data_IF_479056344601
#
_entry.id   IF_479056344601
#
_cell.length_a   1.000
_cell.length_b   1.000
_cell.length_c   1.000
_cell.angle_alpha   90.00
_cell.angle_beta   90.00
_cell.angle_gamma   90.00
#
_symmetry.space_group_name_H-M   'P 1'
#
loop_
_entity.id
_entity.type
_entity.pdbx_description
1 polymer ?
#
# COMPACT_ATOMS: atom_id res chain seq x y z
N UNK A 1 0.82 -7.33 -6.86
CA UNK A 1 -0.36 -7.99 -7.60
C UNK A 1 0.13 -8.55 -8.58
N UNK A 2 0.95 -9.68 -8.94
CA UNK A 2 1.47 -10.31 -10.06
C UNK A 2 0.46 -10.68 -10.90
N UNK A 3 0.23 -9.84 -12.18
CA UNK A 3 -0.91 -10.47 -13.46
C UNK A 3 -0.83 -11.64 -14.31
N UNK A 4 -1.61 -12.36 -14.20
CA UNK A 4 -1.65 -13.83 -15.26
C UNK A 4 -1.01 -12.47 -16.88
N UNK A 5 -0.44 -13.08 -17.72
CA UNK A 5 -0.24 -12.50 -18.80
C UNK A 5 -1.31 -12.97 -19.87
N UNK A 6 -2.15 -14.49 -19.72
CA UNK A 6 -2.75 -14.89 -20.24
C UNK A 6 -4.64 -14.10 -19.97
N UNK A 7 -4.46 -13.45 -18.99
CA UNK A 7 -5.64 -12.50 -18.97
C UNK A 7 -5.98 -11.23 -19.52
N UNK A 8 -6.21 -10.86 -20.41
CA UNK A 8 -6.24 -9.23 -21.01
C UNK A 8 -6.61 -8.65 -20.15
N UNK A 9 -5.66 -7.93 -19.72
CA UNK A 9 -5.36 -6.26 -18.83
C UNK A 9 -6.04 -5.22 -19.54
N UNK A 10 -7.11 -4.55 -19.29
CA UNK A 10 -7.73 -3.74 -19.64
C UNK A 10 -7.42 -2.42 -18.54
N UNK A 11 -6.81 -1.49 -19.28
CA UNK A 11 -6.88 0.22 -18.33
C UNK A 11 -8.70 0.75 -18.37
N UNK A 12 -8.90 0.41 -17.46
CA UNK A 12 -10.13 1.20 -17.22
C UNK A 12 -10.02 3.12 -16.97
N UNK A 13 -9.31 3.51 -16.02
CA UNK A 13 -9.10 4.23 -16.05
C UNK A 13 -7.42 4.93 -16.71
N UNK A 14 -7.36 5.65 -17.50
CA UNK A 14 -5.98 6.77 -17.67
C UNK A 14 -5.90 7.72 -17.69
N UNK A 15 -6.74 9.05 -17.45
CA UNK A 15 -6.52 10.22 -17.70
C UNK A 15 -7.15 10.86 -15.94
N UNK A 16 -6.07 11.85 -15.61
CA UNK A 16 -6.53 12.73 -14.41
C UNK A 16 -6.46 11.91 -13.16
N UNK A 17 -5.61 11.07 -13.17
CA UNK A 17 -5.08 10.39 -11.89
C UNK A 17 -3.58 10.63 -11.41
N UNK A 18 -3.30 10.78 -10.48
CA UNK A 18 -2.24 11.09 -10.18
C UNK A 18 -1.33 9.84 -9.11
N UNK A 19 -2.15 9.91 -7.84
CA UNK A 19 -1.86 9.47 -6.72
C UNK A 19 -3.44 8.49 -6.14
N UNK A 20 -3.91 7.47 -6.76
CA UNK A 20 -4.66 6.89 -6.12
C UNK A 20 -4.41 5.85 -4.97
N UNK A 21 -5.15 6.53 -3.74
CA UNK A 21 -4.85 5.87 -2.82
C UNK A 21 -5.80 4.76 -2.06
N UNK A 22 -7.27 5.01 -2.27
CA UNK A 22 -7.87 3.63 -2.37
C UNK A 22 -9.36 3.53 -3.21
N UNK A 23 -9.69 1.95 -3.35
CA UNK A 23 -10.68 1.56 -4.38
C UNK A 23 -11.45 1.06 -3.44
N UNK A 24 -12.77 0.99 -3.80
CA UNK A 24 -13.52 0.74 -3.38
C UNK A 24 -15.09 0.43 -4.29
N UNK A 25 -15.27 -1.08 -4.06
CA UNK A 25 -16.73 -1.53 -5.52
C UNK A 25 -18.34 -1.63 -4.59
N UNK A 26 -19.01 -0.89 -5.17
CA UNK A 26 -20.51 -1.35 -5.03
C UNK A 26 -21.26 -2.01 -5.94
N UNK A 27 -21.39 -3.31 -5.37
CA UNK A 27 -21.72 -4.39 -6.42
C UNK A 27 -23.22 -4.69 -6.87
N UNK A 28 -23.84 -4.41 -6.27
CA UNK A 28 -25.28 -4.05 -6.80
C UNK A 28 -25.46 -3.23 -7.74
N UNK A 29 -25.05 -1.90 -7.73
CA UNK A 29 -25.26 -0.71 -8.47
C UNK A 29 -23.77 -0.41 -9.37
N UNK A 30 -22.81 -1.82 -9.46
CA UNK A 30 -21.87 -1.56 -10.46
C UNK A 30 -21.29 -0.70 -10.68
N UNK A 31 -20.57 0.29 -9.59
CA UNK A 31 -19.85 1.29 -9.52
C UNK A 31 -18.69 0.99 -8.72
N UNK A 32 -17.84 1.39 -9.42
CA UNK A 32 -16.24 1.44 -8.69
C UNK A 32 -15.84 3.16 -8.40
N UNK A 33 -15.43 2.98 -6.97
CA UNK A 33 -15.15 4.46 -6.23
C UNK A 33 -13.66 4.44 -5.75
N UNK A 34 -12.82 5.44 -5.92
CA UNK A 34 -11.70 5.71 -5.84
C UNK A 34 -11.07 6.99 -5.24
N UNK A 35 -10.18 7.43 -4.29
CA UNK A 35 -9.72 8.37 -4.13
C UNK A 35 -8.00 8.83 -4.26
N UNK A 36 -8.05 9.74 -5.24
CA UNK A 36 -6.70 10.35 -5.24
C UNK A 36 -6.38 11.68 -3.80
N UNK A 37 -5.45 11.15 -3.91
CA UNK A 37 -4.26 12.09 -2.85
C UNK A 37 -3.82 13.41 -3.71
N UNK A 38 -3.59 13.06 -4.91
CA UNK A 38 -2.61 14.42 -4.53
C UNK A 38 -3.68 15.03 -5.16
N UNK A 39 -4.84 15.00 -6.16
CA UNK A 39 -5.70 15.57 -6.71
C UNK A 39 -6.87 16.27 -5.69
N UNK A 40 -6.95 16.03 -4.60
CA UNK A 40 -7.83 16.01 -3.43
C UNK A 40 -9.67 15.86 -3.82
N UNK A 41 -9.47 14.86 -4.69
CA UNK A 41 -10.97 14.32 -5.47
C UNK A 41 -11.21 12.69 -5.00
N UNK A 42 -12.61 12.38 -4.62
CA UNK A 42 -13.11 11.33 -4.84
C UNK A 42 -13.83 11.33 -6.23
N UNK A 43 -13.76 9.65 -7.18
CA UNK A 43 -14.09 9.64 -8.36
C UNK A 43 -14.84 8.57 -8.04
N UNK A 44 -15.98 8.38 -9.31
CA UNK A 44 -17.03 7.23 -9.23
C UNK A 44 -16.88 7.57 -10.71
N UNK A 45 -16.47 5.71 -11.22
CA UNK A 45 -17.27 5.40 -11.81
C UNK A 45 -17.87 4.42 -12.28
N UNK A 46 -19.03 4.86 -13.44
CA UNK A 46 -20.76 4.71 -13.63
C UNK A 46 -20.48 3.81 -15.04
N UNK A 47 -21.58 3.04 -15.76
CA UNK A 47 -21.84 2.65 -17.21
C UNK A 47 -21.84 4.24 -17.92
N UNK A 48 -22.23 5.64 -17.41
CA UNK A 48 -22.00 6.35 -18.27
C UNK A 48 -21.05 6.94 -17.98
N UNK A 49 -19.50 6.65 -17.25
CA UNK A 49 -17.91 7.43 -17.49
C UNK A 49 -17.60 7.84 -15.79
N UNK A 50 -16.59 8.46 -15.70
CA UNK A 50 -16.18 8.56 -14.68
C UNK A 50 -16.49 10.35 -13.74
N UNK A 51 -17.01 9.91 -12.88
CA UNK A 51 -17.42 11.64 -12.48
C UNK A 51 -17.02 11.68 -11.28
N UNK A 52 -16.42 12.78 -10.89
CA UNK A 52 -15.81 13.84 -9.40
C UNK A 52 -17.16 13.89 -8.17
N UNK A 53 -17.17 13.32 -7.20
CA UNK A 53 -18.53 13.12 -6.35
C UNK A 53 -18.10 13.92 -5.18
N UNK A 54 -16.61 14.18 -4.26
CA UNK A 54 -16.25 14.71 -3.08
C UNK A 54 -14.78 15.41 -3.10
N UNK A 55 -14.71 16.55 -2.60
CA UNK A 55 -13.45 16.93 -2.58
C UNK A 55 -12.55 16.67 -0.70
N UNK A 56 -12.14 15.58 -0.79
CA UNK A 56 -11.72 15.34 0.80
C UNK A 56 -10.09 15.77 0.90
N UNK A 57 -9.98 16.27 2.04
CA UNK A 57 -8.36 16.93 2.02
C UNK A 57 -7.24 15.75 2.43
N UNK A 58 -7.50 14.37 2.64
CA UNK A 58 -6.30 13.89 2.70
C UNK A 58 -7.27 12.15 3.13
N UNK A 59 -7.54 11.86 2.20
CA UNK A 59 -8.38 10.39 2.16
C UNK A 59 -7.24 9.35 2.12
N UNK A 60 -7.92 8.24 3.03
CA UNK A 60 -6.85 6.97 3.35
C UNK A 60 -7.26 5.98 2.82
N UNK A 61 -8.89 5.71 3.37
CA UNK A 61 -9.45 4.50 3.05
C UNK A 61 -10.71 5.06 2.36
N UNK A 62 -11.85 4.37 1.70
CA UNK A 62 -13.20 4.90 1.10
C UNK A 62 -13.96 3.55 1.19
N UNK A 63 -15.04 3.40 1.66
CA UNK A 63 -16.05 2.49 2.09
C UNK A 63 -17.57 2.78 1.47
N UNK A 64 -18.40 1.71 0.99
CA UNK A 64 -19.37 1.89 0.24
C UNK A 64 -20.36 1.26 1.31
N UNK A 65 -22.13 1.51 1.73
CA UNK A 65 -22.49 0.59 1.98
C UNK A 65 -23.88 1.12 1.50
N UNK A 66 -24.68 0.83 0.74
CA UNK A 66 -25.95 1.16 0.06
C UNK A 66 -25.73 2.45 -0.52
N UNK A 67 -26.68 3.66 -0.27
CA UNK A 67 -26.65 5.21 -0.54
C UNK A 67 -25.35 5.75 0.21
N UNK A 68 -24.64 4.90 1.09
CA UNK A 68 -23.61 5.87 2.32
C UNK A 68 -22.10 5.52 1.94
N UNK A 69 -21.72 6.50 2.26
CA UNK A 69 -20.20 7.04 1.77
C UNK A 69 -19.33 6.97 2.90
N UNK A 70 -18.07 5.91 3.08
CA UNK A 70 -17.36 6.36 4.38
C UNK A 70 -15.81 6.55 4.01
N UNK A 71 -15.14 7.92 4.62
CA UNK A 71 -14.19 7.70 4.34
C UNK A 71 -13.41 8.26 6.01
N UNK A 72 -12.15 7.62 6.37
CA UNK A 72 -11.26 8.51 7.00
C UNK A 72 -10.00 9.07 6.10
N UNK A 73 -10.26 10.40 7.35
CA UNK A 73 -9.23 11.59 6.42
C UNK A 73 -8.41 11.79 7.51
N UNK A 74 -7.04 12.06 7.14
CA UNK A 74 -6.06 12.48 8.17
C UNK A 74 -5.51 13.86 8.52
N UNK A 75 -6.23 14.50 7.99
CA UNK A 75 -5.78 16.14 7.63
C UNK A 75 -7.19 16.42 8.88
N UNK A 76 -8.71 16.01 8.57
CA UNK A 76 -9.88 15.95 9.66
C UNK A 76 -9.37 15.53 10.28
N UNK A 77 -8.73 14.25 10.59
CA UNK A 77 -8.55 13.05 12.03
C UNK A 77 -9.71 12.91 12.41
N UNK A 78 -11.04 12.71 11.50
CA UNK A 78 -12.02 11.75 11.31
C UNK A 78 -12.37 10.88 10.56
N UNK A 79 -13.51 9.55 11.09
CA UNK A 79 -14.30 9.55 9.77
C UNK A 79 -15.63 9.71 9.90
N UNK A 80 -15.53 10.19 8.42
CA UNK A 80 -16.56 10.80 7.67
C UNK A 80 -17.78 10.05 6.82
N UNK A 81 -18.60 10.09 7.30
CA UNK A 81 -19.28 9.59 6.54
C UNK A 81 -20.29 10.89 5.80
N UNK A 82 -21.01 10.52 4.34
CA UNK A 82 -21.99 11.28 3.68
C UNK A 82 -22.96 10.49 3.13
N UNK A 83 -23.75 10.97 2.01
CA UNK A 83 -24.74 10.54 1.37
C UNK A 83 -24.05 10.57 -0.13
N UNK A 84 -24.65 9.58 -1.13
CA UNK A 84 -23.86 9.32 -2.42
C UNK A 84 -24.83 10.95 -2.97
N UNK A 85 -26.36 10.83 -2.85
CA UNK A 85 -27.21 11.67 -3.99
C UNK A 85 -27.13 12.99 -3.22
N UNK A 86 -27.24 13.26 -2.16
CA UNK A 86 -27.97 14.17 -1.36
C UNK A 86 -26.10 15.35 -1.90
N UNK A 87 -25.23 14.72 -1.55
CA UNK A 87 -24.24 15.31 -1.49
C UNK A 87 -24.12 16.14 0.21
N UNK A 88 -25.07 15.63 0.99
CA UNK A 88 -25.44 16.48 2.42
C UNK A 88 -25.21 15.40 3.94
N UNK A 89 -25.24 15.89 4.60
CA UNK A 89 -24.80 14.98 5.80
C UNK A 89 -23.95 14.33 6.10
N UNK A 90 -22.53 15.61 5.94
CA UNK A 90 -21.79 14.86 6.40
C UNK A 90 -21.11 15.36 7.70
N UNK A 91 -21.44 13.44 8.91
CA UNK A 91 -21.73 13.05 10.07
C UNK A 91 -20.11 12.70 10.54
N UNK A 92 -19.21 13.53 11.23
CA UNK A 92 -18.00 13.29 11.87
C UNK A 92 -18.46 12.29 13.04
N UNK A 93 -18.46 10.95 13.13
CA UNK A 93 -18.92 9.53 13.60
C UNK A 93 -18.11 9.91 14.78
N UNK A 94 -16.67 9.82 14.74
CA UNK A 94 -15.42 9.89 15.42
C UNK A 94 -14.32 10.70 15.32
N UNK A 95 -14.37 11.86 15.86
CA UNK A 95 -13.18 12.95 16.19
C UNK A 95 -12.19 12.87 16.75
N UNK A 96 -11.03 13.21 16.41
CA UNK A 96 -9.55 12.98 16.91
C UNK A 96 -8.94 12.12 17.05
N UNK A 97 -9.23 11.39 16.00
CA UNK A 97 -8.35 9.93 15.35
C UNK A 97 -7.11 10.50 14.84
N UNK A 98 -5.82 9.85 15.37
CA UNK A 98 -4.45 10.42 14.79
C UNK A 98 -4.43 9.54 13.70
N UNK A 99 -4.51 9.83 12.52
CA UNK A 99 -3.92 9.21 11.53
C UNK A 99 -5.26 8.06 10.94
N UNK A 100 -6.36 8.20 10.76
CA UNK A 100 -7.42 6.95 10.72
C UNK A 100 -7.02 5.95 9.33
N UNK A 101 -6.83 4.99 9.68
CA UNK A 101 -6.06 3.84 8.30
C UNK A 101 -7.87 3.28 7.91
N UNK A 102 -7.62 2.25 7.69
CA UNK A 102 -8.78 1.50 7.02
C UNK A 102 -9.93 1.68 7.70
N UNK A 103 -11.29 1.92 6.76
CA UNK A 103 -12.60 2.02 6.86
C UNK A 103 -13.37 0.55 6.52
N UNK A 104 -14.05 -0.27 6.61
CA UNK A 104 -14.74 -1.52 5.93
C UNK A 104 -16.18 -1.40 6.12
N UNK A 105 -17.06 -0.98 5.25
CA UNK A 105 -18.49 -1.28 5.32
C UNK A 105 -18.75 -2.14 5.26
N UNK A 106 -20.24 -2.97 6.33
CA UNK A 106 -20.88 -4.03 6.06
C UNK A 106 -21.70 -3.91 5.91
N UNK A 107 -22.43 -4.71 4.88
CA UNK A 107 -23.76 -4.62 4.61
C UNK A 107 -24.68 -6.21 4.22
N UNK A 108 -25.23 -6.65 5.20
CA UNK A 108 -25.81 -7.75 5.08
C UNK A 108 -26.45 -7.90 3.50
N UNK A 109 -25.97 -7.98 2.52
CA UNK A 109 -26.60 -8.08 0.75
C UNK A 109 -26.36 -9.72 0.80
N UNK A 110 -27.40 -10.42 0.18
CA UNK A 110 -27.18 -11.77 0.15
C UNK A 110 -26.05 -11.97 -1.35
N UNK A 111 -24.93 -11.59 -1.51
CA UNK A 111 -23.63 -11.78 -2.24
C UNK A 111 -24.44 -13.65 -2.50
N UNK A 112 -24.98 -13.58 -3.89
CA UNK A 112 -25.21 -15.23 -4.20
C UNK A 112 -23.73 -15.78 -4.19
N UNK A 113 -23.20 -16.14 -3.32
CA UNK A 113 -21.56 -16.91 -3.43
C UNK A 113 -22.07 -18.75 -4.01
N UNK A 114 -23.01 -19.28 -3.84
CA UNK A 114 -23.68 -20.37 -4.44
C UNK A 114 -23.35 -20.25 -6.29
N UNK A 115 -23.34 -19.52 -6.85
CA UNK A 115 -23.28 -19.75 -8.33
C UNK A 115 -21.77 -19.85 -8.71
N UNK A 116 -20.90 -19.54 -7.84
CA UNK A 116 -19.21 -19.97 -8.42
C UNK A 116 -18.97 -21.07 -9.00
N UNK A 117 -18.12 -21.12 -9.87
CA UNK A 117 -17.78 -21.88 -10.57
C UNK A 117 -16.84 -23.18 -9.86
N UNK A 118 -16.06 -22.48 -9.07
CA UNK A 118 -15.45 -23.96 -8.08
C UNK A 118 -16.28 -24.67 -7.04
N UNK A 119 -17.39 -23.93 -6.95
CA UNK A 119 -18.43 -24.56 -5.58
C UNK A 119 -19.26 -25.75 -6.24
N UNK A 120 -19.78 -24.98 -7.47
CA UNK A 120 -20.25 -26.06 -8.69
C UNK A 120 -19.68 -27.10 -8.78
N UNK A 121 -18.11 -27.24 -9.11
CA UNK A 121 -16.88 -28.29 -10.16
C UNK A 121 -16.33 -28.86 -8.87
N UNK A 122 -15.89 -28.84 -7.55
CA UNK A 122 -15.05 -29.61 -6.78
C UNK A 122 -15.82 -29.87 -5.17
N UNK A 123 -16.97 -30.00 -5.57
CA UNK A 123 -17.63 -30.96 -4.46
C UNK A 123 -16.36 -32.06 -3.63
N UNK A 124 -15.95 -31.81 -2.81
CA UNK A 124 -14.88 -32.61 -1.97
C UNK A 124 -13.29 -32.68 -2.35
N UNK A 125 -12.52 -31.02 -1.43
CA UNK A 125 -11.02 -31.57 -1.54
C UNK A 125 -10.39 -32.12 -2.98
N UNK A 126 -9.64 -31.31 -3.65
CA UNK A 126 -8.35 -31.93 -4.44
C UNK A 126 -7.46 -30.86 -4.22
N UNK A 127 -6.16 -31.20 -5.21
CA UNK A 127 -5.28 -30.69 -4.88
C UNK A 127 -5.07 -28.88 -5.33
N UNK A 128 -3.97 -28.02 -4.79
CA UNK A 128 -3.82 -27.19 -5.02
C UNK A 128 -3.71 -27.29 -6.50
N UNK A 129 -2.81 -27.71 -7.13
CA UNK A 129 -2.58 -27.93 -8.61
C UNK A 129 -3.82 -28.54 -9.48
N UNK A 130 -5.02 -28.61 -9.01
CA UNK A 130 -5.75 -28.85 -9.81
C UNK A 130 -6.83 -27.65 -10.49
N UNK A 131 -6.57 -26.49 -9.34
CA UNK A 131 -7.71 -25.61 -9.21
C UNK A 131 -8.14 -24.83 -10.97
N UNK A 132 -8.78 -24.55 -11.93
CA UNK A 132 -9.12 -24.37 -12.94
C UNK A 132 -8.68 -22.51 -12.93
N UNK A 133 -8.27 -22.09 -13.47
CA UNK A 133 -7.49 -20.60 -13.55
C UNK A 133 -8.67 -19.92 -13.24
N UNK A 134 -8.75 -19.12 -11.66
CA UNK A 134 -9.94 -17.96 -11.81
C UNK A 134 -8.94 -17.15 -12.27
N UNK A 135 -9.63 -16.18 -12.93
CA UNK A 135 -9.21 -14.73 -13.24
C UNK A 135 -8.26 -13.77 -12.26
N UNK A 136 -8.34 -14.56 -10.84
CA UNK A 136 -8.36 -13.34 -9.59
C UNK A 136 -7.37 -14.23 -8.93
N UNK A 137 -6.45 -15.03 -8.96
CA UNK A 137 -6.08 -15.73 -8.22
C UNK A 137 -4.18 -15.39 -8.19
N UNK A 138 -3.69 -14.69 -7.34
CA UNK A 138 -2.08 -14.59 -7.16
C UNK A 138 -1.26 -15.37 -7.62
N UNK A 139 -0.39 -14.85 -8.84
CA UNK A 139 -0.09 -15.56 -9.88
C UNK A 139 1.40 -16.28 -8.60
N UNK A 140 1.31 -17.46 -8.00
CA UNK A 140 1.67 -18.28 -7.16
C UNK A 140 3.32 -18.54 -7.45
N UNK A 141 3.26 -19.44 -8.52
CA UNK A 141 4.93 -19.41 -9.01
C UNK A 141 5.42 -18.35 -9.43
N UNK A 142 5.14 -17.27 -9.69
CA UNK A 142 5.31 -15.99 -9.56
C UNK A 142 6.01 -15.08 -8.58
N UNK A 143 5.11 -15.26 -7.72
CA UNK A 143 5.49 -14.71 -6.31
C UNK A 143 5.81 -15.43 -5.83
N UNK A 144 6.42 -16.56 -5.87
CA UNK A 144 7.35 -17.34 -5.22
C UNK A 144 8.92 -16.97 -5.88
N UNK A 145 9.01 -17.18 -7.29
CA UNK A 145 10.06 -16.45 -7.96
C UNK A 145 10.34 -15.15 -7.37
N UNK A 146 9.57 -13.99 -7.25
CA UNK A 146 10.42 -12.79 -6.79
C UNK A 146 10.29 -12.89 -5.13
N UNK A 147 10.07 -13.39 -4.35
CA UNK A 147 9.69 -14.14 -3.25
C UNK A 147 11.86 -14.24 -3.33
N UNK A 148 11.88 -15.36 -3.62
CA UNK A 148 13.40 -15.90 -3.58
C UNK A 148 14.22 -14.55 -4.09
N UNK A 149 14.15 -13.99 -5.46
CA UNK A 149 14.85 -12.64 -5.82
C UNK A 149 14.64 -11.93 -4.89
N UNK A 150 13.55 -11.01 -3.87
CA UNK A 150 13.41 -10.29 -2.74
C UNK A 150 14.33 -10.91 -1.61
N UNK A 151 14.56 -11.98 -1.61
CA UNK A 151 15.26 -12.64 -0.41
C UNK A 151 16.70 -12.50 -0.97
N UNK A 152 17.42 -12.80 -2.10
CA UNK A 152 18.86 -13.13 -2.41
C UNK A 152 19.28 -11.42 -2.04
N UNK A 153 18.10 -10.21 -2.99
CA UNK A 153 18.68 -9.36 -2.93
C UNK A 153 18.58 -8.72 -1.29
N UNK A 154 17.69 -8.84 -0.59
CA UNK A 154 17.46 -8.43 0.98
C UNK A 154 19.24 -8.91 2.01
N UNK A 155 19.56 -10.76 1.56
CA UNK A 155 20.81 -10.93 2.05
C UNK A 155 21.94 -10.29 0.91
N UNK A 156 22.00 -9.43 -0.08
CA UNK A 156 22.97 -8.60 -0.58
C UNK A 156 23.32 -7.35 0.12
N UNK A 157 22.23 -6.45 0.28
CA UNK A 157 21.63 -5.08 1.16
C UNK A 157 22.53 -5.79 2.43
N UNK A 158 22.36 -6.50 3.44
CA UNK A 158 22.70 -6.60 4.78
C UNK A 158 23.91 -7.40 4.28
N UNK A 159 24.39 -8.05 3.85
CA UNK A 159 26.15 -8.02 3.38
C UNK A 159 27.01 -6.70 2.96
N UNK A 160 26.38 -5.66 1.83
CA UNK A 160 26.65 -4.59 1.69
C UNK A 160 26.81 -3.68 2.78
N UNK A 161 25.73 -3.49 3.97
CA UNK A 161 25.57 -2.78 5.26
C UNK A 161 26.68 -3.08 6.02
N UNK A 162 26.58 -4.81 6.13
CA UNK A 162 27.96 -5.42 7.19
C UNK A 162 29.62 -4.80 6.94
N UNK A 163 29.76 -5.15 5.51
CA UNK A 163 31.05 -4.47 4.59
C UNK A 163 31.42 -3.49 4.83
N UNK A 164 29.91 -2.20 4.77
CA UNK A 164 30.24 -0.83 5.07
C UNK A 164 30.74 -0.37 6.06
N UNK A 165 29.82 -0.85 7.51
CA UNK A 165 30.17 -0.62 8.88
C UNK A 165 31.69 -0.95 8.98
N UNK A 166 31.25 -2.24 8.90
CA UNK A 166 32.95 -3.09 9.09
C UNK A 166 34.49 -2.02 8.20
N UNK A 167 34.41 -1.78 7.34
CA UNK A 167 35.33 -0.47 6.47
C UNK A 167 35.21 0.46 7.53
N UNK A 168 34.30 1.42 7.62
CA UNK A 168 34.23 2.23 8.17
C UNK A 168 34.95 2.59 9.95
N UNK A 169 34.52 1.68 10.64
CA UNK A 169 35.56 1.18 11.86
C UNK A 169 37.35 1.23 11.39
N UNK A 170 37.44 0.24 10.47
CA UNK A 170 38.73 -0.08 10.34
C UNK A 170 39.52 1.45 10.20
N UNK A 171 38.47 2.36 8.84
CA UNK A 171 39.39 3.05 8.69
C UNK A 171 39.14 4.32 9.85
N UNK A 172 38.11 4.68 10.70
CA UNK A 172 37.75 4.96 12.03
C UNK A 172 39.33 4.62 12.92
N UNK A 173 39.43 3.60 13.32
CA UNK A 173 40.51 2.99 14.63
C UNK A 173 42.00 3.71 13.63
N UNK A 174 42.22 3.25 12.54
CA UNK A 174 43.56 3.63 11.53
C UNK A 174 43.56 5.11 12.12
N UNK A 175 43.13 6.30 11.72
CA UNK A 175 42.95 7.72 11.82
C UNK A 175 43.13 7.92 13.35
N UNK A 176 42.61 7.27 14.12
CA UNK A 176 42.51 7.55 15.62
C UNK A 176 44.54 7.03 16.12
N UNK A 177 44.69 6.17 15.07
CA UNK A 177 46.09 5.75 15.50
C UNK A 177 47.37 6.63 15.13
N UNK A 178 47.09 6.88 14.00
CA UNK A 178 47.68 7.81 13.19
C UNK A 178 47.79 9.47 13.68
N UNK A 179 46.75 9.91 14.11
CA UNK A 179 46.70 10.65 14.88
C UNK A 179 47.36 10.57 16.84
N UNK A 180 47.34 10.08 17.27
CA UNK A 180 48.00 9.58 18.66
C UNK A 180 49.45 9.41 18.70
N UNK A 181 50.06 8.84 17.15
CA UNK A 181 51.50 8.54 16.39
C UNK A 181 51.97 9.83 16.41
N UNK A 182 51.27 11.03 15.83
CA UNK A 182 51.27 12.21 15.59
C UNK A 182 51.89 13.04 17.04
N UNK A 183 50.78 12.63 17.75
CA UNK A 183 50.96 13.29 19.25
C UNK A 183 51.66 13.33 19.89
N UNK A 184 52.15 11.76 20.33
CA UNK A 184 52.92 11.11 21.03
C UNK A 184 54.44 11.37 20.60
N UNK A 185 54.62 11.66 19.11
CA UNK A 185 55.71 12.18 18.57
C UNK A 185 56.16 13.77 18.80
N UNK A 186 55.23 14.31 18.96
CA UNK A 186 55.02 16.07 19.11
C UNK A 186 55.17 15.86 20.68
N UNK A 187 54.95 15.18 21.88
CA UNK A 187 55.60 15.47 23.29
C UNK A 187 56.66 15.09 23.69
N UNK A 188 58.19 14.62 22.31
CA UNK A 188 59.48 14.27 22.99
C UNK A 188 59.95 15.28 21.84
N UNK A 189 59.57 17.02 21.65
CA UNK A 189 59.99 17.75 20.63
C UNK A 189 59.76 19.03 21.74
N UNK A 190 59.26 18.92 22.92
CA UNK A 190 59.22 20.32 23.49
C UNK A 190 59.43 20.16 25.04
N UNK A 191 60.92 19.03 25.37
CA UNK A 191 61.68 19.05 26.80
C UNK A 191 62.30 19.95 26.96
N UNK A 192 62.26 20.66 28.05
CA UNK A 192 62.99 21.97 28.56
C UNK A 192 63.05 22.98 27.43
N UNK A 193 62.23 24.12 27.79
CA UNK A 193 63.43 25.73 27.63
C UNK A 193 63.40 25.48 29.42
N UNK A 194 64.76 25.60 29.65
CA UNK A 194 65.69 26.59 30.37
C UNK A 194 66.20 27.93 29.49
#
# INVERSE_FOLDING_TARGET
>A
MIFNPSIAQESIIRYKIKMPITITLDLEERKLYWADERLNKMERVTSCGASSFYTPEHPFAVAVSGNLLFWSDWIVGALVRANEYTRADIFFRIDRIDHPMAVVAEQNTIVNCDGNQWKILNGSYEDPSSRPESDFTLDLPRAEQLRIKMEKEKKFRQRCRLITTFLSLIFFLLTVMVVSLVLTRGKRMFGSMI
#
